data_IF_673773912047
#
_entry.id   IF_673773912047
#
_cell.length_a   1.000
_cell.length_b   1.000
_cell.length_c   1.000
_cell.angle_alpha   90.00
_cell.angle_beta   90.00
_cell.angle_gamma   90.00
#
_symmetry.space_group_name_H-M   'P 1'
#
loop_
_entity.id
_entity.type
_entity.pdbx_description
1 polymer ?
#
# COMPACT_ATOMS: atom_id res chain seq x y z
N UNK A 1 -1.30 -33.72 -3.46
CA UNK A 1 -0.89 -32.15 -4.24
C UNK A 1 -0.93 -31.42 -3.34
N UNK A 2 -2.19 -31.31 -2.24
CA UNK A 2 -1.48 -30.42 -1.14
C UNK A 2 -0.99 -30.59 -0.07
N UNK A 3 0.26 -31.38 0.28
CA UNK A 3 1.14 -31.42 1.23
C UNK A 3 2.49 -30.52 0.67
N UNK A 4 2.95 -30.83 -0.38
CA UNK A 4 3.81 -30.26 -1.10
C UNK A 4 3.98 -28.43 -1.31
N UNK A 5 2.51 -28.56 -1.54
CA UNK A 5 2.12 -26.66 -1.04
C UNK A 5 2.42 -26.24 0.41
N UNK A 6 1.67 -26.84 1.39
CA UNK A 6 1.52 -26.33 2.61
C UNK A 6 3.54 -26.04 3.11
N UNK A 7 4.30 -27.08 2.63
CA UNK A 7 5.62 -27.05 2.77
C UNK A 7 6.02 -25.79 2.34
N UNK A 8 5.53 -25.51 0.93
CA UNK A 8 6.25 -24.36 0.34
C UNK A 8 5.58 -23.17 1.17
N UNK A 9 4.17 -23.28 1.78
CA UNK A 9 3.99 -21.85 2.36
C UNK A 9 4.64 -21.99 4.08
N UNK A 10 5.07 -23.28 4.43
CA UNK A 10 5.86 -22.57 5.62
C UNK A 10 7.20 -22.51 5.58
N UNK A 11 7.80 -22.47 4.29
CA UNK A 11 9.04 -22.08 4.01
C UNK A 11 8.83 -20.37 3.79
N UNK A 12 7.86 -19.98 3.08
CA UNK A 12 7.81 -18.56 3.07
C UNK A 12 7.82 -17.75 3.76
N UNK A 13 6.88 -18.10 4.94
CA UNK A 13 6.32 -17.87 6.46
C UNK A 13 8.53 -17.92 7.28
N UNK A 14 8.91 -18.95 7.20
CA UNK A 14 9.92 -18.58 7.91
C UNK A 14 11.12 -17.51 7.00
N UNK A 15 10.80 -17.60 6.24
CA UNK A 15 11.66 -16.42 5.45
C UNK A 15 11.33 -15.01 5.54
N UNK A 16 10.03 -15.30 6.08
CA UNK A 16 9.46 -13.77 6.03
C UNK A 16 9.84 -13.69 7.45
N UNK A 17 9.60 -14.25 8.27
CA UNK A 17 10.30 -14.00 9.51
C UNK A 17 11.57 -13.61 9.93
N UNK A 18 12.38 -14.28 8.86
CA UNK A 18 14.00 -14.10 8.84
C UNK A 18 14.40 -12.78 8.46
N UNK A 19 13.62 -12.21 7.69
CA UNK A 19 13.63 -10.80 7.13
C UNK A 19 13.30 -9.66 8.01
N UNK A 20 12.59 -10.46 9.17
CA UNK A 20 11.99 -9.42 10.48
C UNK A 20 13.09 -8.81 11.03
N UNK A 21 14.06 -9.46 11.23
CA UNK A 21 15.16 -9.70 12.06
C UNK A 21 14.49 -9.99 13.74
N UNK A 22 15.57 -10.50 14.30
CA UNK A 22 14.83 -11.60 15.95
C UNK A 22 14.08 -10.12 16.68
N UNK A 23 12.67 -11.01 16.94
CA UNK A 23 12.29 -9.75 17.98
C UNK A 23 13.07 -9.83 19.44
N UNK A 24 14.32 -10.45 19.55
CA UNK A 24 14.59 -10.30 21.02
C UNK A 24 15.93 -9.05 20.80
N UNK A 25 16.24 -8.66 19.79
CA UNK A 25 17.33 -8.08 19.72
C UNK A 25 16.81 -6.72 18.55
N UNK A 26 15.72 -6.86 17.88
CA UNK A 26 14.86 -5.44 17.27
C UNK A 26 14.31 -4.67 18.39
N UNK A 27 14.49 -3.62 18.15
CA UNK A 27 13.49 -2.40 18.78
C UNK A 27 12.36 -2.13 17.94
N UNK A 28 12.10 -2.88 16.39
CA UNK A 28 11.06 -2.64 16.08
C UNK A 28 9.39 -2.60 16.63
N UNK A 29 8.58 -2.28 17.02
CA UNK A 29 7.48 -2.25 17.31
C UNK A 29 6.75 -3.20 16.02
N UNK A 30 6.56 -2.36 14.95
CA UNK A 30 5.66 -2.90 13.21
C UNK A 30 6.57 -3.41 12.87
N UNK A 31 6.02 -4.39 12.16
CA UNK A 31 6.97 -5.05 10.89
C UNK A 31 6.16 -4.82 9.83
N UNK A 32 6.33 -4.90 8.85
CA UNK A 32 5.63 -4.56 7.58
C UNK A 32 6.33 -5.64 6.40
N UNK A 33 5.47 -6.42 5.93
CA UNK A 33 5.22 -7.24 5.24
C UNK A 33 4.77 -6.87 3.10
N UNK A 34 5.10 -7.39 2.28
CA UNK A 34 4.60 -6.57 0.84
C UNK A 34 3.55 -7.11 0.63
N UNK A 35 2.68 -6.90 -0.38
CA UNK A 35 1.34 -7.03 -0.96
C UNK A 35 1.98 -8.53 -1.28
N UNK A 36 0.73 -9.37 -1.11
CA UNK A 36 0.89 -11.07 -1.42
C UNK A 36 1.91 -12.06 -0.26
N UNK A 37 2.48 -11.11 0.54
CA UNK A 37 3.00 -11.96 1.54
C UNK A 37 2.72 -13.14 1.55
N UNK A 38 1.11 -13.18 2.37
CA UNK A 38 0.35 -14.60 2.69
C UNK A 38 -0.48 -14.35 1.85
N UNK A 39 0.08 -15.70 0.81
CA UNK A 39 -0.85 -16.12 -0.65
C UNK A 39 -2.66 -16.66 -0.22
N UNK A 40 -2.71 -16.44 -0.97
CA UNK A 40 -4.50 -17.27 -0.59
C UNK A 40 -4.45 -18.83 0.18
N UNK A 41 -3.47 -19.73 -0.08
CA UNK A 41 -3.43 -21.14 0.86
C UNK A 41 -3.17 -20.56 1.90
N UNK A 42 -2.04 -19.45 2.21
CA UNK A 42 -1.62 -19.07 3.64
C UNK A 42 -3.13 -18.39 4.22
N UNK A 43 -3.94 -17.57 3.51
CA UNK A 43 -4.99 -17.07 4.30
C UNK A 43 -5.86 -18.11 5.15
N UNK A 44 -5.96 -19.20 4.82
CA UNK A 44 -7.17 -20.47 4.95
C UNK A 44 -5.98 -21.49 5.96
N UNK A 45 -4.69 -20.72 6.26
CA UNK A 45 -3.67 -21.51 7.60
C UNK A 45 -4.02 -20.15 8.63
N UNK A 46 -4.39 -18.95 8.34
CA UNK A 46 -4.73 -18.50 9.68
C UNK A 46 -5.45 -18.60 10.37
N UNK A 47 -6.33 -19.67 9.84
CA UNK A 47 -7.65 -21.03 11.07
C UNK A 47 -6.63 -21.90 11.69
N UNK A 48 -5.22 -21.84 11.50
CA UNK A 48 -4.37 -22.93 12.03
C UNK A 48 -3.95 -22.56 13.01
N UNK A 49 -4.12 -23.12 14.05
CA UNK A 49 -3.49 -23.16 15.29
C UNK A 49 -2.09 -22.61 15.27
N UNK A 50 -1.30 -24.10 14.37
CA UNK A 50 0.13 -24.23 14.49
C UNK A 50 0.91 -23.19 13.62
N UNK A 51 0.05 -22.75 12.67
CA UNK A 51 0.60 -21.66 11.96
C UNK A 51 0.49 -20.63 12.74
N UNK A 52 -0.35 -20.00 13.39
CA UNK A 52 -0.46 -18.62 14.19
C UNK A 52 -0.13 -18.87 15.71
N UNK A 53 0.60 -19.52 16.17
CA UNK A 53 1.75 -19.70 16.71
C UNK A 53 2.99 -19.53 16.59
N UNK A 54 3.05 -20.25 15.42
CA UNK A 54 4.89 -19.80 14.61
C UNK A 54 4.79 -18.70 14.55
N UNK A 55 3.78 -17.91 13.97
CA UNK A 55 3.77 -16.79 13.31
C UNK A 55 3.95 -15.82 14.45
N UNK A 56 3.46 -16.19 15.90
CA UNK A 56 2.95 -15.36 16.61
C UNK A 56 4.60 -15.30 17.55
N UNK A 57 5.18 -16.89 17.86
CA UNK A 57 6.51 -16.63 17.93
C UNK A 57 7.81 -15.69 17.15
N UNK A 58 7.64 -16.11 16.09
CA UNK A 58 8.77 -15.70 15.47
C UNK A 58 7.94 -13.37 15.32
N UNK A 59 7.18 -13.34 15.53
CA UNK A 59 6.95 -11.59 15.94
C UNK A 59 7.22 -11.22 17.05
N UNK A 60 6.87 -12.15 18.21
CA UNK A 60 7.11 -11.59 19.65
C UNK A 60 5.84 -10.72 19.96
N UNK A 61 6.02 -9.76 20.58
CA UNK A 61 4.90 -8.76 20.83
C UNK A 61 5.19 -7.32 19.70
N UNK A 62 5.65 -8.02 18.96
CA UNK A 62 5.65 -7.21 17.71
C UNK A 62 4.02 -6.97 17.02
N UNK A 63 3.57 -5.78 16.23
CA UNK A 63 2.63 -5.94 15.45
C UNK A 63 2.77 -5.78 13.98
N UNK A 64 2.58 -7.02 13.07
CA UNK A 64 2.53 -7.09 11.53
C UNK A 64 1.16 -6.49 10.75
N UNK A 65 1.78 -5.84 9.97
CA UNK A 65 1.11 -4.93 8.63
C UNK A 65 1.41 -5.94 7.48
N UNK A 66 0.83 -6.44 6.95
CA UNK A 66 1.15 -7.20 5.40
C UNK A 66 0.17 -7.39 4.50
N UNK A 67 0.35 -7.86 3.13
CA UNK A 67 -0.55 -8.11 2.25
C UNK A 67 -0.85 -9.38 2.46
N UNK A 68 -2.23 -9.72 1.81
CA UNK A 68 -2.51 -10.96 1.60
C UNK A 68 -3.91 -10.96 0.93
N UNK A 69 -3.97 -12.40 -0.06
CA UNK A 69 -5.42 -12.55 -0.72
C UNK A 69 -6.37 -13.28 0.25
N UNK A 70 -7.57 -12.33 0.33
CA UNK A 70 -8.28 -13.00 1.03
C UNK A 70 -9.61 -13.48 0.49
N UNK A 71 -10.66 -14.16 0.73
CA UNK A 71 -11.71 -14.78 0.28
C UNK A 71 -12.85 -14.58 1.17
N UNK A 72 -14.09 -14.41 0.37
CA UNK A 72 -15.37 -14.27 1.14
C UNK A 72 -16.17 -15.91 0.14
N UNK A 73 -16.92 -16.29 0.92
CA UNK A 73 -18.04 -17.10 0.27
C UNK A 73 -19.45 -16.61 0.39
N UNK A 74 -19.96 -15.94 -0.66
CA UNK A 74 -20.90 -15.63 -0.97
C UNK A 74 -21.91 -16.31 -2.03
N UNK A 75 -23.46 -16.69 -2.03
CA UNK A 75 -24.62 -17.50 -3.15
C UNK A 75 -23.40 -17.12 -4.57
N UNK A 76 -22.97 -17.86 -5.07
CA UNK A 76 -22.78 -17.94 -6.34
C UNK A 76 -21.08 -18.29 -6.34
N UNK A 77 -20.38 -18.55 -5.22
CA UNK A 77 -19.36 -19.00 -5.45
C UNK A 77 -18.00 -17.92 -4.42
N UNK A 78 -16.54 -18.18 -4.43
CA UNK A 78 -16.11 -17.47 -3.66
C UNK A 78 -15.17 -16.32 -4.27
N UNK A 79 -15.56 -14.76 -3.63
CA UNK A 79 -14.77 -13.69 -4.13
C UNK A 79 -13.39 -13.25 -3.05
N UNK A 80 -12.60 -12.46 -4.22
CA UNK A 80 -11.62 -12.82 -3.60
C UNK A 80 -11.28 -11.35 -3.83
N UNK A 81 -10.63 -10.47 -2.43
CA UNK A 81 -9.87 -9.37 -2.11
C UNK A 81 -8.68 -9.08 -1.90
N UNK A 82 -7.88 -8.59 -2.70
CA UNK A 82 -6.38 -8.23 -2.25
C UNK A 82 -6.82 -7.01 -1.05
N UNK A 83 -5.76 -7.51 -0.29
CA UNK A 83 -6.03 -7.11 1.27
C UNK A 83 -4.59 -6.79 2.07
N UNK A 84 -4.84 -5.42 3.07
CA UNK A 84 -3.49 -5.10 3.57
C UNK A 84 -4.14 -5.60 5.33
N UNK A 85 -3.80 -6.32 5.87
CA UNK A 85 -3.91 -6.90 7.14
C UNK A 85 -3.40 -6.58 8.43
N UNK A 86 -3.66 -6.46 9.41
CA UNK A 86 -3.12 -6.22 11.05
C UNK A 86 -3.30 -6.91 11.55
N UNK A 87 -2.00 -7.91 12.00
CA UNK A 87 -1.83 -9.09 13.00
C UNK A 87 -1.27 -8.75 13.93
N UNK A 88 -1.92 -9.05 15.04
CA UNK A 88 -1.13 -8.67 16.35
C UNK A 88 -0.55 -10.07 17.12
N UNK A 89 0.29 -9.95 18.30
CA UNK A 89 1.18 -11.56 18.62
C UNK A 89 0.81 -11.23 20.12
N UNK A 90 -0.25 -11.37 20.42
CA UNK A 90 -1.39 -11.28 21.78
C UNK A 90 -0.72 -12.51 22.38
N UNK A 91 -0.04 -12.63 23.21
CA UNK A 91 0.92 -13.84 24.27
C UNK A 91 1.57 -15.11 23.44
N UNK A 92 2.20 -14.77 22.63
CA UNK A 92 2.66 -15.69 21.34
C UNK A 92 2.25 -16.31 20.65
N UNK A 93 0.66 -15.83 20.34
CA UNK A 93 -0.24 -16.29 19.42
C UNK A 93 -0.58 -15.02 18.19
N UNK A 94 -0.49 -15.96 17.11
CA UNK A 94 -0.78 -14.85 15.79
C UNK A 94 -2.05 -14.47 15.98
N UNK A 95 -2.98 -13.53 15.82
CA UNK A 95 -4.02 -13.17 15.88
C UNK A 95 -4.80 -11.91 14.41
N UNK A 96 -5.26 -12.34 13.97
CA UNK A 96 -5.74 -11.11 12.49
C UNK A 96 -6.78 -10.22 13.63
N UNK A 97 -6.52 -8.93 13.48
CA UNK A 97 -7.50 -7.93 14.27
C UNK A 97 -8.27 -7.08 13.19
N UNK A 98 -7.00 -6.55 12.02
CA UNK A 98 -8.00 -5.88 11.01
C UNK A 98 -7.51 -6.39 9.54
N UNK A 99 -8.51 -6.07 8.88
CA UNK A 99 -8.20 -6.00 7.28
C UNK A 99 -8.71 -5.00 6.09
N UNK A 100 -8.31 -4.12 5.45
CA UNK A 100 -8.28 -3.46 4.58
C UNK A 100 -8.08 -3.64 3.05
N UNK A 101 -9.26 -4.18 2.24
CA UNK A 101 -9.49 -3.92 0.83
C UNK A 101 -9.24 -3.46 0.06
N UNK A 102 -8.22 -4.13 -1.06
CA UNK A 102 -7.97 -2.83 -2.29
C UNK A 102 -9.23 -1.94 -3.27
N UNK A 103 -9.28 -1.01 -3.16
CA UNK A 103 -10.32 -0.19 -3.51
C UNK A 103 -9.70 0.35 -4.73
N UNK A 104 -8.85 0.37 -5.29
CA UNK A 104 -8.02 1.04 -6.92
C UNK A 104 -7.64 -0.44 -7.89
N UNK A 105 -8.24 -1.35 -8.09
CA UNK A 105 -8.21 -2.40 -8.64
C UNK A 105 -7.52 -2.20 -9.78
N UNK A 106 -6.09 -2.87 -10.35
CA UNK A 106 -4.89 -2.42 -11.45
C UNK A 106 -6.09 -3.26 -12.73
N UNK A 107 -6.61 -2.22 -13.82
CA UNK A 107 -7.16 -2.77 -14.84
C UNK A 107 -6.42 -3.73 -15.51
N UNK A 108 -7.04 -4.96 -16.56
CA UNK A 108 -6.37 -6.07 -16.99
C UNK A 108 -5.71 -7.11 -16.11
N UNK A 109 -4.99 -6.21 -14.58
CA UNK A 109 -4.67 -7.58 -13.64
C UNK A 109 -5.40 -8.08 -12.69
N UNK A 110 -5.87 -7.06 -11.79
CA UNK A 110 -6.92 -7.79 -10.88
C UNK A 110 -8.37 -7.66 -11.27
N UNK A 111 -8.43 -6.68 -12.06
CA UNK A 111 -9.96 -6.55 -12.76
C UNK A 111 -10.50 -6.65 -14.50
N UNK A 112 -10.78 -7.37 -14.61
CA UNK A 112 -11.43 -6.96 -16.79
C UNK A 112 -12.39 -5.66 -16.82
N UNK A 113 -11.71 -4.77 -17.15
CA UNK A 113 -12.64 -3.64 -17.69
C UNK A 113 -13.84 -3.97 -18.66
N UNK A 114 -14.96 -3.61 -18.35
CA UNK A 114 -16.13 -3.93 -19.91
C UNK A 114 -16.19 -5.67 -19.63
N UNK A 115 -15.98 -5.93 -18.74
CA UNK A 115 -16.41 -7.82 -18.71
C UNK A 115 -17.81 -8.54 -19.33
N UNK A 116 -18.43 -7.65 -19.33
CA UNK A 116 -19.97 -8.00 -19.82
C UNK A 116 -19.34 -7.91 -21.53
N UNK A 117 -18.78 -7.45 -22.46
CA UNK A 117 -18.64 -7.23 -23.25
C UNK A 117 -17.63 -8.15 -23.93
N UNK A 118 -16.65 -8.54 -23.30
CA UNK A 118 -15.38 -9.88 -22.68
C UNK A 118 -16.79 -11.40 -22.73
N UNK A 119 -17.23 -11.46 -21.91
CA UNK A 119 -17.92 -12.51 -21.98
C UNK A 119 -19.35 -12.37 -23.06
N UNK A 120 -19.48 -11.44 -23.81
CA UNK A 120 -20.57 -11.48 -24.82
C UNK A 120 -20.10 -12.16 -25.95
N UNK A 121 -18.73 -11.87 -26.11
CA UNK A 121 -17.69 -12.03 -27.36
C UNK A 121 -16.88 -13.02 -27.21
N UNK A 122 -17.19 -13.78 -26.19
CA UNK A 122 -16.57 -15.36 -25.46
C UNK A 122 -14.72 -14.87 -25.73
N UNK A 123 -14.47 -14.21 -25.35
CA UNK A 123 -12.71 -13.84 -25.60
C UNK A 123 -12.52 -14.25 -24.09
N UNK A 124 -12.09 -16.66 -24.49
CA UNK A 124 -11.58 -16.98 -23.27
C UNK A 124 -10.47 -16.58 -22.80
N UNK A 125 -9.26 -16.31 -23.53
CA UNK A 125 -8.11 -15.42 -22.81
C UNK A 125 -8.37 -14.71 -21.73
N UNK A 126 -9.65 -13.38 -22.17
CA UNK A 126 -9.67 -12.36 -21.01
C UNK A 126 -10.84 -12.84 -20.14
N UNK A 127 -11.52 -14.07 -20.23
CA UNK A 127 -12.12 -14.27 -18.75
C UNK A 127 -11.54 -14.75 -17.92
N UNK A 128 -10.57 -15.32 -17.78
CA UNK A 128 -9.48 -15.92 -17.11
C UNK A 128 -8.95 -14.56 -16.10
N UNK A 129 -9.18 -13.20 -16.57
CA UNK A 129 -8.17 -12.25 -16.09
C UNK A 129 -9.24 -11.84 -15.39
N UNK A 130 -8.38 -11.17 -13.73
CA UNK A 130 -9.46 -10.41 -12.87
C UNK A 130 -10.29 -10.95 -12.03
N UNK A 131 -9.87 -11.64 -10.95
CA UNK A 131 -10.56 -12.42 -9.99
C UNK A 131 -11.14 -11.75 -9.04
N UNK A 132 -10.64 -10.31 -8.61
CA UNK A 132 -10.75 -9.31 -7.17
C UNK A 132 -11.74 -8.22 -7.66
N UNK A 133 -12.47 -8.22 -6.27
CA UNK A 133 -13.27 -7.87 -6.11
C UNK A 133 -12.92 -6.13 -5.57
N UNK A 134 -13.37 -4.79 -5.46
CA UNK A 134 -13.28 -3.94 -4.92
C UNK A 134 -13.80 -3.49 -3.83
N UNK A 135 -12.77 -3.52 -2.81
CA UNK A 135 -13.06 -3.18 -0.98
C UNK A 135 -13.61 -1.57 -1.06
N UNK A 136 -14.01 -1.09 -0.20
CA UNK A 136 -14.58 0.22 0.30
C UNK A 136 -13.72 0.95 0.04
N UNK A 137 -13.91 2.46 -0.22
CA UNK A 137 -12.81 3.82 0.07
C UNK A 137 -11.73 3.38 1.09
N UNK A 138 -10.48 3.19 1.29
CA UNK A 138 -9.57 3.05 2.19
C UNK A 138 -9.99 4.11 3.54
N UNK A 139 -10.14 3.31 4.70
CA UNK A 139 -10.28 3.42 6.19
C UNK A 139 -9.21 3.45 6.78
N UNK A 140 -8.74 4.46 8.07
CA UNK A 140 -8.10 4.39 8.96
C UNK A 140 -7.79 2.60 9.87
N UNK A 141 -6.64 1.71 9.96
CA UNK A 141 -6.40 0.70 10.54
C UNK A 141 -5.58 1.63 11.68
N UNK A 142 -6.24 1.01 12.57
CA UNK A 142 -5.69 1.13 14.36
C UNK A 142 -4.58 0.06 14.36
N UNK A 143 -3.56 0.31 14.68
CA UNK A 143 -2.44 -0.13 14.64
C UNK A 143 -2.22 -0.15 16.58
N UNK A 144 -1.69 -1.48 17.34
CA UNK A 144 -1.70 -1.40 18.59
C UNK A 144 -0.45 -0.41 18.75
N UNK A 145 -0.34 0.70 19.94
CA UNK A 145 0.87 1.71 20.57
C UNK A 145 1.32 2.12 19.26
N UNK A 146 0.37 3.12 18.37
CA UNK A 146 0.80 3.66 17.45
C UNK A 146 -0.19 4.47 16.90
N UNK A 147 0.18 5.56 16.23
CA UNK A 147 -0.81 6.74 15.40
C UNK A 147 -1.60 5.29 14.67
N UNK A 148 -3.16 5.63 14.11
CA UNK A 148 -3.82 4.67 12.56
C UNK A 148 -2.58 4.97 11.36
N UNK A 149 -2.79 4.04 11.07
CA UNK A 149 -2.46 3.73 9.51
C UNK A 149 -3.22 4.33 8.36
N UNK A 150 -2.79 4.63 7.21
CA UNK A 150 -3.67 4.00 6.08
C UNK A 150 -2.72 3.12 4.72
N UNK A 151 -3.30 2.02 4.80
CA UNK A 151 -2.68 1.36 3.81
C UNK A 151 -2.91 1.50 2.36
N UNK A 152 -1.86 1.45 1.57
CA UNK A 152 -1.63 1.52 0.31
C UNK A 152 -1.49 0.68 -0.43
N UNK A 153 -2.23 -0.37 -1.22
CA UNK A 153 -2.05 -1.21 -2.05
C UNK A 153 -1.36 -1.19 -2.83
N UNK A 154 -0.42 -1.40 -3.46
CA UNK A 154 0.35 -1.72 -4.52
C UNK A 154 -0.04 -0.17 -5.63
N UNK A 155 -0.73 -0.57 -6.88
CA UNK A 155 -1.37 0.27 -7.91
C UNK A 155 -2.04 1.52 -7.11
N UNK A 156 -2.24 1.36 -6.01
CA UNK A 156 -3.02 2.65 -5.10
C UNK A 156 -2.28 3.69 -4.86
N UNK A 157 -0.45 3.70 -4.40
CA UNK A 157 0.06 4.35 -4.60
C UNK A 157 0.52 5.53 -5.45
N UNK A 158 -0.18 5.45 -6.43
CA UNK A 158 -0.27 6.10 -7.68
C UNK A 158 -1.17 7.62 -7.73
N UNK A 159 -1.83 7.04 -6.87
CA UNK A 159 -3.31 7.91 -6.60
C UNK A 159 -3.02 9.36 -5.32
N UNK A 160 -3.76 10.17 -5.65
CA UNK A 160 -3.81 11.54 -4.57
C UNK A 160 -5.14 11.22 -4.21
N UNK A 161 -5.38 11.82 -2.57
CA UNK A 161 -6.53 12.02 -2.73
C UNK A 161 -7.46 10.72 -2.26
N UNK A 162 -6.57 9.51 -2.08
CA UNK A 162 -6.91 8.24 -1.07
C UNK A 162 -7.37 8.53 0.58
N UNK A 163 -6.51 9.94 0.88
CA UNK A 163 -6.09 9.49 2.44
C UNK A 163 -7.74 10.48 2.95
N UNK A 164 -8.64 9.70 3.78
CA UNK A 164 -9.38 10.02 4.44
C UNK A 164 -9.01 11.63 5.47
N UNK A 165 -9.74 12.35 5.27
CA UNK A 165 -9.51 13.92 6.11
C UNK A 165 -10.26 14.41 7.26
N UNK A 166 -9.50 15.32 7.81
CA UNK A 166 -10.42 15.80 9.36
C UNK A 166 -10.23 14.69 10.49
N UNK A 167 -10.88 14.33 11.60
CA UNK A 167 -10.66 13.66 12.02
C UNK A 167 -10.42 11.89 11.57
N UNK A 168 -10.46 11.72 10.34
CA UNK A 168 -10.87 9.96 10.22
C UNK A 168 -9.02 10.17 9.57
N UNK A 169 -8.40 11.35 9.39
CA UNK A 169 -7.06 11.80 8.94
C UNK A 169 -5.71 10.61 9.56
N UNK A 170 -5.14 9.69 8.76
CA UNK A 170 -4.33 8.78 9.67
C UNK A 170 -2.78 9.36 10.47
N UNK A 171 -2.07 9.06 10.80
CA UNK A 171 -0.82 9.44 11.43
C UNK A 171 0.05 8.74 10.47
N UNK A 172 0.19 8.05 9.71
CA UNK A 172 1.17 7.46 8.91
C UNK A 172 0.01 7.09 7.28
N UNK A 173 1.15 6.56 6.53
CA UNK A 173 0.80 5.81 5.27
C UNK A 173 1.77 4.26 5.57
N UNK A 174 1.02 3.22 4.99
CA UNK A 174 1.85 2.13 5.36
C UNK A 174 1.51 1.42 3.68
N UNK A 175 2.79 1.71 2.81
CA UNK A 175 3.22 0.78 1.00
C UNK A 175 3.11 -0.30 1.63
N UNK A 176 2.28 -1.25 0.99
CA UNK A 176 2.19 -2.86 0.81
C UNK A 176 2.21 -3.17 -0.49
N UNK A 177 3.60 -3.77 -1.24
CA UNK A 177 3.73 -3.50 -2.63
C UNK A 177 4.11 -4.67 -3.45
N UNK A 178 4.05 -5.22 -4.93
CA UNK A 178 4.61 -6.20 -5.24
C UNK A 178 5.33 -5.37 -6.84
N UNK A 179 6.30 -5.24 -6.45
CA UNK A 179 7.31 -4.50 -7.97
C UNK A 179 7.88 -5.84 -8.80
N UNK A 180 7.72 -6.89 -8.27
CA UNK A 180 8.23 -8.05 -9.25
C UNK A 180 7.57 -7.88 -10.44
N UNK A 181 6.62 -7.70 -10.51
CA UNK A 181 5.79 -7.29 -11.73
C UNK A 181 6.24 -6.31 -13.10
N UNK A 182 6.93 -5.35 -12.56
CA UNK A 182 7.92 -4.67 -13.47
C UNK A 182 9.00 -5.47 -13.97
N UNK A 183 9.17 -6.74 -13.98
CA UNK A 183 10.25 -7.30 -14.50
C UNK A 183 11.49 -7.14 -13.83
N UNK A 184 13.10 -7.12 -14.41
CA UNK A 184 14.37 -6.92 -14.10
C UNK A 184 14.84 -5.83 -13.61
N UNK A 185 14.92 -4.61 -12.66
CA UNK A 185 15.13 -3.29 -12.38
C UNK A 185 16.53 -3.17 -13.34
N UNK A 186 17.53 -4.15 -13.45
CA UNK A 186 18.37 -3.88 -14.68
C UNK A 186 17.82 -3.08 -16.10
N UNK A 187 16.85 -3.74 -16.28
CA UNK A 187 16.11 -3.26 -17.90
C UNK A 187 14.57 -2.33 -17.90
N UNK A 188 14.16 -2.22 -16.08
CA UNK A 188 13.13 -1.34 -16.29
C UNK A 188 12.82 -0.62 -15.65
N UNK A 189 12.50 0.69 -15.65
CA UNK A 189 12.62 1.55 -14.12
C UNK A 189 11.30 1.64 -13.52
N UNK A 190 10.20 0.61 -14.13
CA UNK A 190 8.79 0.68 -12.97
C UNK A 190 9.31 0.27 -11.77
N UNK A 191 9.95 -0.23 -11.18
CA UNK A 191 10.06 -0.26 -9.73
C UNK A 191 10.17 1.13 -8.95
N UNK A 192 11.62 1.65 -9.95
CA UNK A 192 11.99 3.17 -9.26
C UNK A 192 10.83 4.49 -9.47
N UNK A 193 10.05 4.33 -10.66
CA UNK A 193 8.83 5.39 -10.54
C UNK A 193 7.80 4.47 -10.07
N UNK A 194 7.36 3.97 -9.64
CA UNK A 194 6.51 3.33 -8.47
C UNK A 194 6.85 3.86 -6.99
N UNK A 195 8.18 3.83 -6.52
CA UNK A 195 8.70 4.11 -5.41
C UNK A 195 8.38 5.16 -5.24
N UNK A 196 9.30 6.33 -6.47
CA UNK A 196 8.54 8.04 -6.41
C UNK A 196 7.46 8.20 -6.70
N UNK A 197 6.60 7.31 -7.32
CA UNK A 197 4.65 8.17 -6.84
C UNK A 197 4.38 7.91 -5.19
N UNK A 198 5.17 6.93 -5.13
CA UNK A 198 4.49 6.46 -3.10
C UNK A 198 5.41 8.01 -2.30
N UNK A 199 6.52 8.19 -2.72
CA UNK A 199 6.84 9.10 -1.92
C UNK A 199 6.36 10.72 -2.17
N UNK A 200 5.51 10.40 -3.23
CA UNK A 200 4.65 11.90 -3.24
C UNK A 200 3.85 11.89 -2.37
N UNK A 201 3.00 11.00 -2.10
CA UNK A 201 1.81 10.68 -1.34
C UNK A 201 2.37 11.07 -0.28
N UNK A 202 3.44 10.41 0.67
CA UNK A 202 4.23 11.52 1.39
C UNK A 202 4.20 12.73 1.64
N UNK A 203 4.99 13.31 0.52
CA UNK A 203 4.84 15.10 0.62
C UNK A 203 3.23 15.51 0.34
N UNK A 204 2.49 15.03 -0.12
CA UNK A 204 1.21 15.30 -0.97
C UNK A 204 0.26 15.22 0.78
N UNK A 205 0.13 14.47 1.53
CA UNK A 205 -0.53 14.08 2.58
C UNK A 205 0.06 14.82 3.85
N UNK A 206 1.39 15.54 4.06
CA UNK A 206 1.97 15.60 4.88
C UNK A 206 2.47 14.10 5.89
N UNK A 207 2.40 13.24 5.74
CA UNK A 207 2.29 11.82 6.46
C UNK A 207 4.14 11.05 6.30
N UNK A 208 4.40 10.15 6.70
CA UNK A 208 5.42 9.81 6.94
C UNK A 208 4.88 8.42 6.02
N UNK A 209 6.09 7.44 5.73
CA UNK A 209 5.46 6.08 5.23
C UNK A 209 6.23 5.19 5.21
N UNK A 210 6.21 3.76 5.50
CA UNK A 210 6.81 2.89 5.61
C UNK A 210 6.08 1.82 4.56
N UNK A 211 6.73 1.66 3.72
CA UNK A 211 7.22 0.66 2.57
C UNK A 211 7.26 -0.85 2.34
N UNK A 212 7.03 -1.75 2.33
CA UNK A 212 7.53 -3.11 1.82
C UNK A 212 7.16 -3.00 0.56
N UNK A 213 8.05 -3.36 -0.42
CA UNK A 213 7.93 -4.28 -1.72
C UNK A 213 8.59 -5.44 -2.00
N UNK A 214 8.05 -6.62 -2.52
CA UNK A 214 8.49 -7.64 -3.24
C UNK A 214 9.21 -7.33 -4.81
N UNK A 215 10.39 -7.23 -4.87
CA UNK A 215 11.38 -7.08 -5.89
C UNK A 215 11.08 -5.40 -6.53
N UNK A 216 11.08 -4.58 -5.44
CA UNK A 216 10.78 -3.21 -5.38
C UNK A 216 11.96 -2.78 -4.08
N UNK A 217 11.90 -1.58 -4.21
CA UNK A 217 12.27 -0.86 -2.77
C UNK A 217 11.40 -0.58 -1.63
N UNK A 218 12.06 -1.20 -0.66
CA UNK A 218 11.66 -1.12 0.79
C UNK A 218 12.48 -0.19 1.36
N UNK A 219 11.10 1.35 2.19
CA UNK A 219 11.71 2.60 2.85
C UNK A 219 10.84 3.12 3.61
N UNK A 220 11.60 3.57 4.73
CA UNK A 220 11.08 4.44 5.71
C UNK A 220 10.64 5.90 4.86
N UNK A 221 9.82 6.66 4.66
CA UNK A 221 9.99 8.22 4.06
C UNK A 221 9.27 9.19 5.16
N UNK A 222 9.90 9.98 5.10
CA UNK A 222 9.14 10.78 5.81
C UNK A 222 8.95 11.71 5.77
N UNK A 223 7.70 13.13 6.14
CA UNK A 223 6.62 13.62 5.50
C UNK A 223 7.03 14.63 4.46
N UNK A 224 8.07 14.96 4.29
CA UNK A 224 8.57 15.41 2.82
C UNK A 224 8.74 14.58 1.71
N UNK A 225 8.94 13.66 1.85
CA UNK A 225 9.39 12.83 0.58
C UNK A 225 10.81 12.34 1.03
N UNK A 226 11.65 12.11 2.41
CA UNK A 226 12.85 11.89 2.47
C UNK A 226 13.56 10.32 2.41
N UNK A 227 14.14 9.77 1.99
CA UNK A 227 14.15 8.48 2.63
C UNK A 227 15.16 8.62 3.90
N UNK A 228 14.60 7.99 4.67
CA UNK A 228 15.10 8.01 6.33
C UNK A 228 16.09 6.56 6.68
N UNK A 229 15.62 5.70 5.44
CA UNK A 229 16.12 4.13 5.64
C UNK A 229 15.40 3.40 4.34
N UNK A 230 16.53 2.89 3.33
CA UNK A 230 15.71 2.08 2.43
C UNK A 230 16.48 0.42 2.27
N UNK A 231 16.28 -0.62 1.69
CA UNK A 231 16.83 -1.55 1.73
C UNK A 231 17.92 -1.29 0.37
N UNK A 232 19.04 -1.83 0.28
CA UNK A 232 19.85 -1.66 -0.92
C UNK A 232 20.44 -3.07 -1.11
N UNK A 233 20.54 -3.60 -2.24
CA UNK A 233 21.73 -4.54 -2.43
C UNK A 233 20.82 -6.01 -1.68
N UNK A 234 21.56 -6.34 -1.17
CA UNK A 234 21.08 -8.14 -0.18
C UNK A 234 20.73 -7.53 1.17
N UNK A 235 20.29 -6.51 1.57
CA UNK A 235 19.66 -6.45 2.89
C UNK A 235 18.40 -6.59 2.72
N UNK A 236 18.04 -7.46 3.78
CA UNK A 236 16.40 -8.15 3.68
C UNK A 236 15.62 -7.35 4.45
N UNK A 237 15.72 -6.60 5.05
CA UNK A 237 14.91 -5.48 5.88
C UNK A 237 15.85 -4.09 5.98
N UNK A 238 14.73 -3.49 6.09
CA UNK A 238 15.01 -2.21 7.08
C UNK A 238 14.45 -1.78 8.11
N UNK A 239 15.29 -1.09 9.06
CA UNK A 239 14.42 -0.45 10.32
C UNK A 239 15.01 1.22 11.05
N UNK A 240 13.97 1.72 11.04
CA UNK A 240 13.79 3.04 11.91
C UNK A 240 13.12 3.73 12.57
N UNK A 241 13.12 4.54 13.46
CA UNK A 241 12.00 5.13 13.79
C UNK A 241 11.00 6.01 12.88
N UNK A 242 9.60 5.53 13.00
CA UNK A 242 9.09 6.26 11.98
C UNK A 242 9.15 7.97 11.95
N UNK A 243 9.18 8.94 11.26
CA UNK A 243 9.08 10.00 11.25
C UNK A 243 7.77 10.58 12.12
N UNK A 244 7.91 12.22 12.34
CA UNK A 244 6.37 12.32 13.06
C UNK A 244 5.57 12.60 11.79
N UNK A 245 4.00 13.08 11.58
CA UNK A 245 3.31 13.45 10.95
C UNK A 245 3.71 14.96 10.80
N UNK A 246 3.20 15.70 9.96
CA UNK A 246 3.15 17.06 9.25
C UNK A 246 1.70 17.65 9.67
N UNK A 247 1.21 18.90 10.16
CA UNK A 247 0.14 19.41 10.39
C UNK A 247 -0.90 19.05 8.56
N UNK A 248 -1.84 19.01 8.66
CA UNK A 248 -2.51 18.70 7.02
C UNK A 248 -1.56 19.70 6.13
N UNK A 249 -1.70 19.35 4.66
CA UNK A 249 -1.42 20.14 3.87
C UNK A 249 -1.92 20.57 2.89
N UNK A 250 -1.63 21.73 2.20
CA UNK A 250 -2.48 22.30 1.05
C UNK A 250 -3.64 21.84 0.00
N UNK A 251 -2.69 20.53 0.04
CA UNK A 251 -3.49 19.68 -1.02
C UNK A 251 -3.88 18.48 -0.47
N UNK A 252 -3.63 18.19 0.90
CA UNK A 252 -4.56 17.22 1.91
C UNK A 252 -5.99 17.71 1.74
N UNK A 253 -6.24 19.28 1.55
CA UNK A 253 -6.75 19.71 2.88
C UNK A 253 -7.96 19.79 1.83
N UNK A 254 -7.14 20.48 0.41
CA UNK A 254 -8.13 21.34 -0.85
C UNK A 254 -8.52 19.80 -2.09
N UNK A 255 -7.42 19.26 -1.95
CA UNK A 255 -6.86 17.85 -3.02
C UNK A 255 -7.04 18.41 -4.28
N UNK A 256 -7.65 18.21 -5.31
CA UNK A 256 -7.53 18.59 -6.30
C UNK A 256 -8.10 19.86 -6.85
N UNK A 257 -9.03 20.50 -6.28
CA UNK A 257 -9.64 21.77 -6.61
C UNK A 257 -8.97 22.90 -6.59
N UNK A 258 -7.72 23.13 -6.32
CA UNK A 258 -6.69 24.15 -6.65
C UNK A 258 -6.28 23.81 -8.27
N UNK A 259 -6.23 22.74 -8.75
CA UNK A 259 -5.85 22.94 -10.29
C UNK A 259 -6.62 23.50 -11.11
N UNK A 260 -7.77 23.22 -11.30
CA UNK A 260 -9.52 24.01 -11.64
C UNK A 260 -9.53 25.14 -11.04
N UNK A 261 -9.10 25.70 -10.31
CA UNK A 261 -9.32 26.98 -9.38
C UNK A 261 -8.19 27.88 -9.88
N UNK A 262 -6.69 27.62 -10.50
CA UNK A 262 -5.84 28.10 -11.04
C UNK A 262 -5.36 28.02 -12.52
N UNK A 263 -6.39 27.04 -13.47
CA UNK A 263 -6.38 26.90 -14.85
C UNK A 263 -7.93 28.60 -15.11
N UNK A 264 -8.87 28.29 -14.17
CA UNK A 264 -10.08 29.17 -14.38
C UNK A 264 -9.28 30.76 -13.72
N UNK A 265 -8.51 30.75 -12.94
CA UNK A 265 -7.77 31.90 -12.75
C UNK A 265 -7.08 32.63 -14.01
N UNK A 266 -6.21 31.52 -14.57
CA UNK A 266 -5.24 32.17 -16.00
C UNK A 266 -5.98 32.40 -16.78
N UNK A 267 -7.21 31.87 -16.92
CA UNK A 267 -8.17 31.92 -18.50
C UNK A 267 -8.38 32.87 -18.16
N UNK A 268 -9.05 33.78 -16.39
CA UNK A 268 -9.74 34.62 -16.26
C UNK A 268 -8.88 36.03 -16.63
N UNK A 269 -7.41 35.93 -16.49
CA UNK A 269 -6.06 36.83 -16.42
C UNK A 269 -6.50 37.24 -18.44
N UNK A 270 -6.63 36.36 -19.14
CA UNK A 270 -6.74 36.67 -20.53
C UNK A 270 -7.93 37.75 -20.77
N UNK A 271 -8.81 38.22 -19.83
CA UNK A 271 -10.39 39.04 -19.87
C UNK A 271 -9.85 40.03 -19.18
N UNK A 272 -8.59 40.47 -18.69
CA UNK A 272 -8.34 41.73 -17.91
C UNK A 272 -7.72 42.36 -18.91
N UNK A 273 -8.28 43.75 -19.60
CA UNK A 273 -8.48 44.68 -20.15
C UNK A 273 -6.23 45.18 -19.71
N UNK A 274 -5.20 44.79 -21.01
CA UNK A 274 -4.22 45.42 -21.12
C UNK A 274 -4.26 46.74 -20.43
N UNK A 275 -4.68 47.23 -19.64
CA UNK A 275 -4.00 48.71 -18.77
C UNK A 275 -2.86 49.23 -18.96
N UNK A 276 -2.21 50.03 -19.87
CA UNK A 276 -1.48 50.71 -20.43
C UNK A 276 -0.36 50.98 -19.69
N UNK A 277 0.98 49.54 -19.06
CA UNK A 277 1.70 49.84 -18.76
C UNK A 277 3.02 50.98 -19.45
N UNK A 278 2.17 51.37 -20.81
CA UNK A 278 2.90 52.22 -21.59
C UNK A 278 3.16 53.64 -21.41
N UNK A 279 2.59 54.37 -20.81
CA UNK A 279 2.69 55.82 -20.02
C UNK A 279 3.60 56.32 -18.71
N UNK A 280 5.04 56.17 -19.32
CA UNK A 280 5.94 56.91 -18.25
C UNK A 280 7.52 57.14 -18.99
N UNK A 281 7.39 56.90 -20.75
CA UNK A 281 8.66 57.37 -20.84
C UNK A 281 8.32 58.97 -21.46
N UNK A 282 8.42 59.91 -20.82
CA UNK A 282 8.63 61.41 -21.02
C UNK A 282 10.17 61.47 -20.80
N UNK A 283 10.73 62.57 -22.18
CA UNK A 283 11.51 62.76 -22.03
C UNK A 283 12.65 63.56 -20.77
#
# INVERSE_FOLDING_TARGET
KWEGRADQEWRVLQRFLEASGDPETSDAAIVVWPEGAIPVVTFFMLDNPDFLAALGRGLGDRVLITGLTRYEARPGGLVYFNSAAVIDGVSGVARLSQVSDKHRLVPFGEFMPLRDLVDAFNIAPLQRLGAFEAGPPPSRLVVPDAPPALALICYEAIFPGLTPRGEDRPGWLVSVTNDAWFGDRRYFTGPSQHYAMARYRSIEEGLPMARSASGGISAIVDSFGQEVVSTRGSELYAEAQLPPALVETTLARWGNILLPLLVVFIAALRFLPATNLAKGRKP
#
